data_IF_563064171412
#
_entry.id   IF_563064171412
#
_cell.length_a   1.000
_cell.length_b   1.000
_cell.length_c   1.000
_cell.angle_alpha   90.00
_cell.angle_beta   90.00
_cell.angle_gamma   90.00
#
_symmetry.space_group_name_H-M   'P 1'
#
loop_
_entity.id
_entity.type
_entity.pdbx_description
1 polymer ?
#
# COMPACT_ATOMS: atom_id res chain seq x y z
N UNK A 1 6.02 -12.50 15.66
CA UNK A 1 7.41 -13.02 15.32
C UNK A 1 8.00 -13.57 15.90
N UNK A 2 8.73 -12.86 17.10
CA UNK A 2 9.40 -13.77 18.09
C UNK A 2 8.69 -14.50 18.95
N UNK A 3 7.61 -14.12 19.35
CA UNK A 3 6.33 -14.63 19.97
C UNK A 3 5.64 -16.00 19.71
N UNK A 4 5.91 -16.47 18.43
CA UNK A 4 5.50 -17.51 17.75
C UNK A 4 4.03 -17.25 16.92
N UNK A 5 3.72 -16.23 16.85
CA UNK A 5 2.24 -15.65 16.52
C UNK A 5 2.02 -15.16 14.76
N UNK A 6 3.10 -15.33 14.51
CA UNK A 6 3.44 -15.49 12.56
C UNK A 6 4.41 -16.51 12.75
N UNK A 7 3.76 -17.47 11.51
CA UNK A 7 4.44 -18.50 11.35
C UNK A 7 4.88 -18.82 10.09
N UNK A 8 6.05 -19.70 9.49
CA UNK A 8 6.00 -19.17 8.39
C UNK A 8 4.94 -19.78 7.43
N UNK A 9 5.24 -19.11 6.19
CA UNK A 9 3.78 -18.76 4.94
C UNK A 9 2.81 -18.06 5.83
N UNK A 10 3.24 -17.52 6.56
CA UNK A 10 2.54 -15.98 7.18
C UNK A 10 2.59 -14.86 6.34
N UNK A 11 1.70 -13.61 6.38
CA UNK A 11 1.51 -12.81 5.13
C UNK A 11 1.18 -11.38 6.37
N UNK A 12 2.39 -10.21 6.16
CA UNK A 12 2.14 -9.06 6.78
C UNK A 12 1.94 -7.91 5.46
N UNK A 13 0.57 -7.61 5.23
CA UNK A 13 -0.05 -6.15 4.78
C UNK A 13 0.27 -5.31 5.33
N UNK A 14 1.27 -3.90 4.49
CA UNK A 14 1.61 -2.62 4.90
C UNK A 14 0.37 -2.47 4.13
N UNK A 15 -0.34 -1.50 4.77
CA UNK A 15 -1.41 -0.69 3.63
C UNK A 15 -1.00 0.62 4.17
N UNK A 16 -0.42 1.25 3.07
CA UNK A 16 0.16 2.84 2.49
C UNK A 16 -0.47 3.37 1.84
N UNK A 17 0.16 3.92 1.12
CA UNK A 17 -0.43 5.14 -0.37
C UNK A 17 0.61 4.95 -1.44
N UNK A 18 -0.21 5.31 -2.63
CA UNK A 18 0.47 6.08 -3.95
C UNK A 18 1.54 6.75 -3.61
N UNK A 19 1.02 7.52 -2.30
CA UNK A 19 1.53 8.78 -2.35
C UNK A 19 2.92 8.81 -2.00
N UNK A 20 3.44 7.41 -1.42
CA UNK A 20 4.80 7.02 -0.66
C UNK A 20 5.93 6.87 -1.91
N UNK A 21 4.97 6.83 -3.49
CA UNK A 21 5.80 6.46 -4.26
C UNK A 21 6.89 8.03 -5.02
N UNK A 22 8.09 7.93 -4.58
CA UNK A 22 8.93 8.92 -5.05
C UNK A 22 8.78 9.37 -6.51
N UNK A 23 8.51 8.32 -7.21
CA UNK A 23 8.58 8.11 -8.85
C UNK A 23 7.56 8.77 -9.11
N UNK A 24 6.37 8.96 -8.72
CA UNK A 24 5.33 9.35 -9.38
C UNK A 24 5.01 10.80 -8.90
N UNK A 25 5.42 11.10 -7.84
CA UNK A 25 5.61 12.60 -7.38
C UNK A 25 5.58 13.75 -8.04
N UNK A 26 6.63 13.34 -9.37
CA UNK A 26 6.72 14.82 -10.52
C UNK A 26 5.72 14.76 -11.29
N UNK A 27 4.86 13.59 -11.18
CA UNK A 27 4.02 13.92 -12.34
C UNK A 27 2.33 14.07 -11.40
N UNK A 28 1.91 13.49 -10.44
CA UNK A 28 1.04 13.74 -9.69
C UNK A 28 1.48 15.05 -8.76
N UNK A 29 2.55 14.96 -8.28
CA UNK A 29 2.28 16.74 -7.46
C UNK A 29 3.67 17.82 -8.37
N UNK A 30 3.33 17.86 -9.64
CA UNK A 30 3.56 18.71 -10.09
C UNK A 30 4.49 20.25 -9.32
N UNK A 31 3.42 20.57 -8.71
CA UNK A 31 3.49 21.92 -7.82
C UNK A 31 4.57 21.49 -6.33
N UNK A 32 4.93 20.19 -5.95
CA UNK A 32 5.08 19.66 -4.59
C UNK A 32 3.94 19.60 -3.28
N UNK A 33 4.54 19.35 -1.97
CA UNK A 33 3.22 20.18 -0.94
C UNK A 33 3.43 18.70 -0.42
N UNK A 34 2.04 18.52 0.37
CA UNK A 34 1.61 17.82 1.26
C UNK A 34 3.09 17.02 2.06
N UNK A 35 4.02 17.46 2.39
CA UNK A 35 4.88 16.77 3.04
C UNK A 35 4.57 15.76 3.74
N UNK A 36 4.34 15.92 4.85
CA UNK A 36 4.02 14.79 5.98
C UNK A 36 3.32 13.64 5.37
N UNK A 37 2.38 13.79 4.52
CA UNK A 37 1.24 12.57 4.02
C UNK A 37 2.56 11.74 2.82
N UNK A 38 3.01 12.16 2.23
CA UNK A 38 4.24 11.44 0.99
C UNK A 38 5.20 11.41 1.48
N UNK A 39 5.81 11.73 2.71
CA UNK A 39 6.93 11.57 3.65
C UNK A 39 6.59 10.42 4.21
N UNK A 40 5.46 10.50 4.75
CA UNK A 40 5.31 9.12 6.16
C UNK A 40 5.15 7.90 5.47
N UNK A 41 4.78 8.18 4.13
CA UNK A 41 3.93 6.66 3.50
C UNK A 41 5.03 6.37 2.88
N UNK A 42 6.39 6.99 2.39
CA UNK A 42 7.70 6.25 1.62
C UNK A 42 8.48 5.84 3.05
N UNK A 43 8.40 6.52 3.83
CA UNK A 43 9.00 5.63 5.47
C UNK A 43 8.30 4.84 5.34
N UNK A 44 7.02 4.45 5.49
CA UNK A 44 6.33 3.22 5.93
C UNK A 44 6.74 2.14 4.90
N UNK A 45 6.78 2.29 3.09
CA UNK A 45 6.90 2.03 2.53
C UNK A 45 8.54 1.08 2.61
N UNK A 46 9.19 2.31 2.56
CA UNK A 46 10.62 1.41 2.64
C UNK A 46 10.97 0.58 4.77
N UNK A 47 10.04 0.95 5.24
CA UNK A 47 10.10 -0.10 6.90
C UNK A 47 9.35 -1.24 6.33
N UNK A 48 8.43 -1.39 5.40
CA UNK A 48 8.05 -2.85 4.88
C UNK A 48 8.87 -3.06 4.00
N UNK A 49 9.67 -2.68 3.20
CA UNK A 49 10.86 -3.50 2.14
C UNK A 49 11.83 -3.75 3.29
N UNK A 50 12.09 -3.24 3.68
CA UNK A 50 13.36 -3.51 5.21
C UNK A 50 12.71 -5.43 5.56
N UNK A 51 11.85 -5.18 6.03
CA UNK A 51 10.93 -5.98 6.96
C UNK A 51 10.87 -7.22 5.89
N UNK A 52 10.52 -6.92 4.67
CA UNK A 52 10.59 -8.28 3.94
C UNK A 52 11.68 -9.00 3.37
N UNK A 53 12.76 -8.16 3.63
CA UNK A 53 14.20 -8.61 3.58
C UNK A 53 14.34 -9.34 4.49
N UNK A 54 14.17 -8.78 5.78
CA UNK A 54 14.44 -9.72 7.16
C UNK A 54 13.65 -10.73 7.57
N UNK A 55 12.41 -11.10 6.99
CA UNK A 55 11.75 -12.12 7.24
C UNK A 55 11.87 -13.37 6.01
N UNK A 56 12.52 -12.70 5.25
CA UNK A 56 12.87 -13.55 3.65
C UNK A 56 12.89 -14.98 4.19
N UNK A 57 13.93 -15.15 4.97
CA UNK A 57 14.51 -16.45 5.44
C UNK A 57 13.51 -17.25 6.28
N UNK A 58 12.65 -16.96 6.61
CA UNK A 58 11.81 -17.45 7.57
C UNK A 58 10.09 -17.82 7.10
N UNK A 59 9.72 -17.59 5.72
CA UNK A 59 9.22 -17.89 4.94
C UNK A 59 8.09 -17.20 4.95
N UNK A 60 7.95 -15.87 5.66
CA UNK A 60 7.18 -14.91 5.81
C UNK A 60 7.08 -13.88 4.69
N UNK A 61 5.82 -13.37 4.33
CA UNK A 61 5.75 -12.45 2.85
C UNK A 61 5.31 -11.35 3.74
N UNK A 62 5.70 -10.04 2.89
CA UNK A 62 5.55 -8.71 3.14
C UNK A 62 5.34 -8.04 2.44
N UNK A 63 3.80 -7.50 2.27
CA UNK A 63 3.94 -6.70 0.69
C UNK A 63 3.36 -5.47 0.78
N UNK A 64 3.69 -4.20 0.53
CA UNK A 64 3.25 -3.33 0.42
C UNK A 64 2.16 -3.00 -0.27
N UNK A 65 0.99 -2.24 -0.07
CA UNK A 65 -1.00 -2.11 -0.55
C UNK A 65 -0.84 -0.42 -0.52
N UNK A 66 -1.35 0.04 -1.70
CA UNK A 66 -1.99 0.95 -1.84
C UNK A 66 -3.50 0.50 -2.27
N UNK A 67 -4.25 1.10 -1.08
CA UNK A 67 -5.77 0.71 -0.86
C UNK A 67 -6.54 1.21 -2.11
N UNK A 68 -6.09 1.73 -3.17
CA UNK A 68 -7.39 2.84 -3.89
C UNK A 68 -7.48 4.25 -3.21
N UNK A 69 -8.39 5.22 -3.99
CA UNK A 69 -9.42 6.45 -3.53
C UNK A 69 -10.69 5.86 -3.16
N UNK A 70 -10.70 5.96 -1.12
CA UNK A 70 -11.78 5.52 -1.19
C UNK A 70 -12.85 6.75 -0.73
N UNK A 71 -13.82 7.00 -0.25
CA UNK A 71 -14.77 7.22 0.47
C UNK A 71 -14.78 7.24 2.02
N UNK A 72 -13.70 7.85 2.92
CA UNK A 72 -13.63 7.73 4.07
C UNK A 72 -13.72 9.43 4.60
N UNK A 73 -13.58 9.00 6.13
CA UNK A 73 -12.87 10.51 6.51
C UNK A 73 -12.10 11.18 6.64
N UNK A 74 -11.15 10.57 6.02
CA UNK A 74 -9.24 10.69 5.68
C UNK A 74 -9.81 11.68 4.51
N UNK A 75 -10.52 11.16 3.28
CA UNK A 75 -10.53 11.32 1.98
C UNK A 75 -11.98 12.80 1.82
N UNK A 76 -12.51 12.74 3.02
CA UNK A 76 -14.04 13.68 3.10
C UNK A 76 -13.51 15.30 2.31
N UNK A 77 -12.17 15.60 2.73
CA UNK A 77 -11.61 16.96 2.15
C UNK A 77 -11.69 17.12 0.89
N UNK A 78 -11.57 15.82 0.18
CA UNK A 78 -11.67 15.66 -1.49
C UNK A 78 -13.11 15.28 -2.21
N UNK A 79 -14.07 15.06 -0.98
CA UNK A 79 -15.48 14.94 -1.66
C UNK A 79 -15.81 15.76 -2.87
N UNK A 80 -15.48 16.52 -3.27
CA UNK A 80 -15.82 17.47 -4.69
C UNK A 80 -15.25 16.57 -5.80
N UNK A 81 -14.03 15.63 -5.78
CA UNK A 81 -13.56 14.80 -6.82
C UNK A 81 -13.90 13.66 -6.49
N UNK A 82 -14.30 13.30 -5.77
CA UNK A 82 -14.78 11.69 -5.29
C UNK A 82 -15.12 11.13 -6.98
N UNK A 83 -16.08 11.19 -7.27
CA UNK A 83 -16.64 10.94 -8.41
C UNK A 83 -15.78 11.14 -9.65
N UNK A 84 -15.46 12.30 -10.20
CA UNK A 84 -14.34 12.23 -10.91
C UNK A 84 -12.96 11.45 -10.38
N UNK A 85 -12.54 11.06 -9.75
CA UNK A 85 -11.24 10.46 -9.26
C UNK A 85 -11.58 9.01 -9.27
N UNK A 86 -12.80 8.85 -9.28
CA UNK A 86 -13.31 8.03 -9.26
C UNK A 86 -13.30 6.94 -7.82
N UNK A 87 -13.36 7.80 -6.68
CA UNK A 87 -13.73 6.67 -5.38
C UNK A 87 -14.26 5.99 -5.16
N UNK A 88 -14.15 4.59 -4.30
CA UNK A 88 -15.28 3.92 -4.25
C UNK A 88 -15.89 4.17 -2.81
N UNK A 89 -16.58 2.84 -1.82
CA UNK A 89 -16.98 2.86 -0.77
C UNK A 89 -15.89 2.35 -0.29
N UNK A 90 -15.80 2.31 0.84
CA UNK A 90 -15.16 1.60 1.91
C UNK A 90 -15.15 -0.41 1.82
N UNK A 91 -16.03 -0.47 1.66
CA UNK A 91 -16.33 -1.70 1.67
C UNK A 91 -15.59 -2.36 0.36
N UNK A 92 -15.78 -1.76 -0.71
CA UNK A 92 -15.10 -2.04 -2.20
C UNK A 92 -13.60 -2.38 -1.82
N UNK A 93 -13.48 -1.17 -1.43
CA UNK A 93 -11.46 -1.06 -1.55
C UNK A 93 -11.21 -1.91 -0.50
N UNK A 94 -11.64 -2.48 1.09
CA UNK A 94 -11.58 -3.11 1.63
C UNK A 94 -11.42 -4.82 0.83
N UNK A 95 -12.57 -5.08 0.12
CA UNK A 95 -12.46 -5.78 -0.99
C UNK A 95 -11.37 -6.11 -1.73
N UNK A 96 -10.96 -5.38 -1.87
CA UNK A 96 -9.58 -5.15 -3.05
C UNK A 96 -8.52 -5.34 -2.24
N UNK A 97 -8.35 -4.65 -1.44
CA UNK A 97 -6.92 -5.00 -0.34
C UNK A 97 -6.81 -6.81 -0.08
N UNK A 98 -7.97 -7.45 0.45
CA UNK A 98 -8.06 -8.99 0.60
C UNK A 98 -7.94 -9.78 -0.55
N UNK A 99 -8.26 -9.04 -1.99
CA UNK A 99 -8.10 -9.64 -2.83
C UNK A 99 -6.60 -9.96 -3.58
N UNK A 100 -5.68 -8.74 -3.08
CA UNK A 100 -4.66 -8.83 -3.32
C UNK A 100 -3.67 -9.64 -2.09
N UNK A 101 -4.14 -9.50 -0.68
CA UNK A 101 -3.69 -10.48 0.41
C UNK A 101 -3.93 -11.97 -0.17
N UNK A 102 -4.70 -12.31 -0.78
CA UNK A 102 -5.09 -13.61 -0.80
C UNK A 102 -4.31 -13.97 -2.15
N UNK A 103 -3.89 -13.30 -3.02
CA UNK A 103 -3.26 -13.31 -4.39
C UNK A 103 -1.09 -13.45 -3.62
N UNK A 104 -1.43 -12.91 -2.26
CA UNK A 104 0.42 -12.79 -2.01
C UNK A 104 0.97 -14.39 -2.39
N UNK A 105 2.00 -14.54 -2.84
CA UNK A 105 3.26 -15.73 -3.09
C UNK A 105 4.36 -15.12 -2.66
N UNK A 106 5.60 -15.77 -2.64
CA UNK A 106 7.32 -15.65 -2.15
C UNK A 106 7.72 -14.57 -3.36
N UNK A 107 7.21 -14.75 -4.68
CA UNK A 107 7.32 -14.06 -5.17
C UNK A 107 7.07 -12.26 -5.48
N UNK A 108 5.98 -12.36 -4.77
CA UNK A 108 5.42 -10.91 -4.55
C UNK A 108 6.17 -10.21 -3.31
N UNK A 109 6.73 -10.72 -2.61
CA UNK A 109 7.37 -10.55 -0.99
C UNK A 109 8.10 -9.29 -1.81
N UNK A 110 8.21 -8.15 -1.09
CA UNK A 110 8.58 -6.92 -1.08
C UNK A 110 8.01 -6.00 -1.99
N UNK A 111 7.07 -5.86 -2.87
CA UNK A 111 6.13 -5.72 -3.79
C UNK A 111 5.35 -4.66 -3.56
N UNK A 112 5.33 -3.41 -4.59
CA UNK A 112 4.33 -2.26 -4.02
C UNK A 112 3.19 -2.24 -4.91
N UNK A 113 2.45 -3.00 -4.37
CA UNK A 113 0.67 -2.80 -5.20
C UNK A 113 -0.47 -1.94 -4.87
N UNK A 114 -0.86 -1.82 -6.48
CA UNK A 114 -1.93 -0.86 -6.95
C UNK A 114 -3.48 -2.04 -6.54
N UNK A 115 -3.80 -1.86 -5.29
CA UNK A 115 -5.14 -2.28 -5.17
C UNK A 115 -6.51 -2.14 -5.99
N UNK A 116 -6.68 -0.95 -6.87
CA UNK A 116 -7.47 -0.66 -7.73
C UNK A 116 -6.92 -1.65 -8.98
N UNK A 117 -6.20 -2.03 -9.33
CA UNK A 117 -5.48 -3.08 -11.08
C UNK A 117 -4.49 -3.76 -10.58
N UNK A 118 -4.11 -4.32 -9.27
CA UNK A 118 -3.11 -5.11 -9.05
C UNK A 118 -1.90 -5.02 -9.59
N UNK A 119 -1.51 -4.26 -10.39
CA UNK A 119 -0.13 -3.48 -11.22
C UNK A 119 0.63 -3.10 -9.44
N UNK A 120 2.01 -3.38 -10.05
CA UNK A 120 3.14 -2.72 -9.38
C UNK A 120 3.26 -0.86 -9.68
N UNK A 121 3.20 -0.43 -8.35
CA UNK A 121 3.58 0.84 -8.17
C UNK A 121 5.14 0.83 -7.82
N UNK A 122 5.49 1.85 -8.72
CA UNK A 122 7.72 2.49 -8.57
C UNK A 122 7.64 2.99 -7.27
N UNK A 123 8.71 2.74 -7.12
CA UNK A 123 8.95 3.38 -5.79
C UNK A 123 9.35 4.75 -5.66
#
# INVERSE_FOLDING_TARGET
>A
YNAGKITKGGKIAMVTSQGGSVTWREVQNPSGGDYGHHMSKAAANMGAKLLAQELKHEGIMVQVLHPGFNKTDMTAKYAKIWEVEGAVDPDVGAKRVLHEISLMTPEHNGMFINCEDGLQIPW
#
